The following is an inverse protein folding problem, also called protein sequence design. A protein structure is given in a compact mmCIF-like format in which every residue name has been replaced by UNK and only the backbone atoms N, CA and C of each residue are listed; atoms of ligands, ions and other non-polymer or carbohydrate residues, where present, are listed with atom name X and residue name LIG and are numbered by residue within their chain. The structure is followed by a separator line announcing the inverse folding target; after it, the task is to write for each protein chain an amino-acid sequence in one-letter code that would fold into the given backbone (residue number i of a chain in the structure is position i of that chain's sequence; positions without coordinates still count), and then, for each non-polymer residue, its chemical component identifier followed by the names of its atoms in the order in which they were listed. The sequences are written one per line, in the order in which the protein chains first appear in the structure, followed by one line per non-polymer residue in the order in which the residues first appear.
data_IF_110290128358
#
_entry.id   IF_110290128358
#
_cell.length_a   1.000
_cell.length_b   1.000
_cell.length_c   1.000
_cell.angle_alpha   90.00
_cell.angle_beta   90.00
_cell.angle_gamma   90.00
#
_symmetry.space_group_name_H-M   'P 1'
#
loop_
_entity.id
_entity.type
_entity.pdbx_description
1 polymer ?
#
# COMPACT_ATOMS: atom_id res chain seq x y z
N UNK A 1 11.70 -12.85 11.27
CA UNK A 1 11.71 -12.57 10.41
C UNK A 1 10.56 -11.60 9.64
N UNK A 2 10.66 -10.32 9.07
CA UNK A 2 9.93 -9.75 8.10
C UNK A 2 8.92 -10.45 7.47
N UNK A 3 8.05 -9.60 7.21
CA UNK A 3 6.66 -10.22 6.30
C UNK A 3 6.56 -8.66 5.20
N UNK A 4 5.80 -8.88 4.11
CA UNK A 4 5.60 -7.37 3.22
C UNK A 4 4.30 -7.85 2.67
N UNK A 5 3.45 -7.31 2.99
CA UNK A 5 2.12 -7.07 2.74
C UNK A 5 1.80 -5.76 1.75
N UNK A 6 1.12 -6.27 0.54
CA UNK A 6 0.46 -5.89 -0.08
C UNK A 6 -0.29 -5.46 -0.42
N UNK A 7 -1.76 -3.90 -0.06
CA UNK A 7 -3.23 -4.05 -0.39
C UNK A 7 -2.92 -3.00 -1.55
N UNK A 8 -4.38 -2.90 -2.06
CA UNK A 8 -5.18 -2.12 -2.59
C UNK A 8 -6.44 -1.63 -2.18
N UNK A 9 -6.91 -0.04 -2.62
CA UNK A 9 -8.47 -0.19 -1.72
C UNK A 9 -9.04 0.87 -2.86
N UNK A 10 -10.46 1.30 -2.34
CA UNK A 10 -11.22 2.21 -2.76
C UNK A 10 -11.25 3.40 -1.63
N UNK A 11 -10.23 4.40 -3.05
CA UNK A 11 -10.49 5.81 -2.07
C UNK A 11 -11.80 6.45 -1.97
N UNK A 12 -12.05 6.84 -0.35
CA UNK A 12 -13.37 7.73 -0.08
C UNK A 12 -13.29 8.93 0.73
N UNK A 13 -11.72 9.42 0.66
CA UNK A 13 -11.16 10.27 1.41
C UNK A 13 -10.65 12.01 0.39
N UNK A 14 -10.97 13.17 1.02
CA UNK A 14 -10.34 14.11 0.28
C UNK A 14 -8.92 14.02 0.26
N UNK A 15 -7.97 15.57 -0.12
CA UNK A 15 -6.94 15.07 -0.41
C UNK A 15 -6.73 15.30 1.23
N UNK A 16 -7.54 16.68 2.27
CA UNK A 16 -7.08 17.07 3.24
C UNK A 16 -6.93 15.45 4.59
N UNK A 17 -7.98 14.58 3.86
CA UNK A 17 -7.96 13.49 4.59
C UNK A 17 -6.85 12.14 4.06
N UNK A 18 -6.27 12.49 2.59
CA UNK A 18 -4.56 11.70 2.69
C UNK A 18 -3.63 12.45 3.17
N UNK A 19 -3.46 13.75 3.29
CA UNK A 19 -2.64 14.31 4.38
C UNK A 19 -2.45 13.58 5.93
N UNK A 20 -3.50 13.86 6.57
CA UNK A 20 -3.96 13.10 7.26
C UNK A 20 -3.27 11.78 7.85
N UNK A 21 -3.98 10.98 6.66
CA UNK A 21 -3.54 9.45 7.00
C UNK A 21 -2.14 9.07 6.82
N UNK A 22 -1.68 9.83 6.08
CA UNK A 22 0.33 9.89 5.67
C UNK A 22 0.74 10.27 7.15
N UNK A 23 0.67 11.55 7.70
CA UNK A 23 0.86 11.59 9.41
C UNK A 23 0.76 11.10 10.12
N UNK A 24 -0.22 10.59 10.14
CA UNK A 24 -0.39 9.52 10.83
C UNK A 24 0.04 8.45 11.01
N UNK A 25 -0.12 7.60 9.71
CA UNK A 25 0.55 6.64 9.39
C UNK A 25 2.20 6.49 9.78
N UNK A 26 3.11 7.85 9.67
CA UNK A 26 4.36 8.02 9.60
C UNK A 26 4.68 7.60 11.04
N UNK A 27 4.13 8.39 12.34
CA UNK A 27 4.21 8.54 13.59
C UNK A 27 3.88 6.99 13.58
N UNK A 28 2.78 5.86 13.35
CA UNK A 28 2.39 4.83 14.58
C UNK A 28 3.39 3.67 13.58
N UNK A 29 3.98 3.77 12.28
CA UNK A 29 4.68 2.91 11.58
C UNK A 29 5.92 2.76 12.37
N UNK A 30 6.43 4.41 12.56
CA UNK A 30 7.64 3.97 13.20
C UNK A 30 8.00 3.25 14.28
N UNK A 31 6.96 3.58 15.06
CA UNK A 31 7.07 2.78 16.59
C UNK A 31 6.85 1.46 16.55
N UNK A 32 5.93 0.64 15.15
CA UNK A 32 5.86 -0.60 15.41
C UNK A 32 6.58 -1.43 14.51
N UNK A 33 8.10 -0.05 13.85
CA UNK A 33 8.65 -1.05 13.15
C UNK A 33 8.38 -1.17 11.77
N UNK A 34 7.40 -0.76 11.48
CA UNK A 34 7.24 -0.96 10.23
C UNK A 34 7.48 -0.16 8.91
N UNK A 35 7.61 0.03 8.18
CA UNK A 35 8.57 0.40 6.50
C UNK A 35 7.21 0.44 5.66
N UNK A 36 7.34 0.72 4.87
CA UNK A 36 6.88 0.72 3.19
C UNK A 36 6.36 1.92 2.53
N UNK A 37 5.75 2.31 1.75
CA UNK A 37 5.32 3.49 0.86
C UNK A 37 3.67 2.89 0.29
N UNK A 38 3.08 4.42 0.21
CA UNK A 38 1.63 4.65 0.04
C UNK A 38 1.65 5.14 -1.16
N UNK A 39 0.66 4.86 -2.07
CA UNK A 39 0.33 5.51 -3.31
C UNK A 39 -1.15 5.84 -3.01
N UNK A 40 -1.14 7.08 -3.26
CA UNK A 40 -2.51 7.19 -3.26
C UNK A 40 -3.15 8.14 -4.33
N UNK A 41 -3.78 7.68 -5.55
CA UNK A 41 -4.57 8.20 -6.80
C UNK A 41 -5.77 8.64 -6.72
N UNK A 42 -6.66 9.46 -7.77
CA UNK A 42 -7.96 10.10 -7.56
C UNK A 42 -8.93 8.69 -6.84
N UNK A 43 -8.87 8.02 -7.32
CA UNK A 43 -9.82 6.55 -7.21
C UNK A 43 -9.41 5.78 -6.11
N UNK A 44 -7.93 5.35 -5.91
CA UNK A 44 -7.32 3.89 -5.13
C UNK A 44 -6.40 4.32 -4.68
N UNK A 45 -6.00 3.53 -3.31
CA UNK A 45 -5.30 3.63 -2.83
C UNK A 45 -3.88 2.13 -3.03
N UNK A 46 -2.88 2.16 -3.01
CA UNK A 46 -1.82 0.76 -2.91
C UNK A 46 -0.93 1.20 -1.83
N UNK A 47 -0.64 0.38 -1.28
CA UNK A 47 0.66 0.35 0.23
C UNK A 47 0.75 -1.06 0.36
N UNK A 48 2.53 -0.57 0.52
CA UNK A 48 3.16 -1.88 0.84
C UNK A 48 3.90 -1.60 2.59
N UNK A 49 3.56 -2.77 3.09
CA UNK A 49 4.27 -2.67 4.87
C UNK A 49 4.66 -3.63 4.82
N UNK A 50 6.19 -3.19 5.34
CA UNK A 50 7.14 -4.19 5.81
C UNK A 50 7.16 -4.36 7.23
N UNK A 51 7.35 -5.15 7.29
CA UNK A 51 7.99 -5.19 8.91
C UNK A 51 7.13 -6.92 9.72
N UNK A 52 7.92 -7.01 10.97
CA UNK A 52 7.04 -7.89 11.94
C UNK A 52 5.35 -8.20 11.62
N UNK A 53 5.39 -9.65 11.70
CA UNK A 53 3.94 -9.60 11.00
C UNK A 53 2.91 -9.60 11.98
N UNK A 54 2.97 -10.10 13.67
CA UNK A 54 2.36 -8.83 14.35
C UNK A 54 1.67 -7.45 14.37
N UNK A 55 3.22 -6.90 14.18
CA UNK A 55 2.68 -5.24 13.42
C UNK A 55 2.00 -4.91 12.53
N UNK A 56 2.29 -6.02 11.11
CA UNK A 56 1.44 -5.46 9.94
C UNK A 56 0.02 -6.17 10.25
N UNK A 57 0.28 -7.28 10.87
CA UNK A 57 -1.61 -7.68 11.13
C UNK A 57 -2.60 -6.74 11.89
N UNK A 58 -2.04 -5.72 13.33
CA UNK A 58 -2.48 -4.87 13.89
C UNK A 58 -2.75 -4.04 13.08
N UNK A 59 -1.87 -3.58 12.43
CA UNK A 59 -2.38 -2.04 11.15
C UNK A 59 -2.85 -2.91 9.68
N UNK A 60 -3.05 -3.88 9.40
CA UNK A 60 -4.53 -4.36 8.82
C UNK A 60 -5.88 -4.08 9.21
N UNK A 61 -5.66 -4.55 10.62
CA UNK A 61 -7.03 -4.26 11.31
C UNK A 61 -7.71 -2.93 11.41
N UNK A 62 -6.71 -1.82 11.65
CA UNK A 62 -7.07 -0.76 11.68
C UNK A 62 -7.35 0.18 10.46
N UNK A 63 -6.66 -0.57 9.60
CA UNK A 63 -7.01 0.31 7.86
C UNK A 63 -8.01 -0.84 7.59
N UNK A 64 -8.79 -1.68 7.39
CA UNK A 64 -9.93 -2.14 7.43
C UNK A 64 -10.98 -1.80 7.71
N UNK A 65 -10.53 -1.01 9.50
CA UNK A 65 -11.55 -0.21 10.44
C UNK A 65 -12.12 1.31 9.55
N UNK A 66 -11.01 1.93 8.81
CA UNK A 66 -11.22 3.17 8.44
C UNK A 66 -11.52 3.55 6.87
N UNK A 67 -12.72 4.43 7.66
CA UNK A 67 -13.87 4.63 6.50
C UNK A 67 -13.29 5.72 5.51
N UNK A 68 -12.24 6.02 5.66
CA UNK A 68 -12.00 6.85 4.42
C UNK A 68 -11.39 6.28 3.22
N UNK A 69 -11.56 5.01 3.14
CA UNK A 69 -11.44 3.91 1.91
C UNK A 69 -12.63 3.01 2.22
N UNK A 70 -12.54 1.99 0.94
CA UNK A 70 -13.28 0.94 0.82
C UNK A 70 -13.13 -0.36 0.27
N UNK A 71 -13.29 -1.73 -0.12
CA UNK A 71 -12.92 -2.22 -0.95
C UNK A 71 -11.41 -2.68 -0.88
N UNK A 72 -11.04 -2.88 0.36
CA UNK A 72 -9.64 -3.59 1.14
C UNK A 72 -9.67 -4.81 0.18
N UNK A 73 -8.33 -5.00 -0.41
CA UNK A 73 -8.13 -6.36 -1.15
C UNK A 73 -6.48 -6.54 -0.89
N UNK A 74 -6.28 -7.19 -0.30
CA UNK A 74 -5.02 -7.85 0.02
C UNK A 74 -4.40 -9.02 -0.95
N UNK A 75 -3.12 -8.46 -1.61
CA UNK A 75 -2.98 -8.80 -3.25
C UNK A 75 -1.66 -9.64 -2.81
N UNK A 76 -0.86 -9.62 -1.77
CA UNK A 76 0.60 -10.14 -1.39
C UNK A 76 0.20 -10.14 0.02
N UNK A 77 1.01 -11.66 0.25
CA UNK A 77 1.57 -11.28 1.64
C UNK A 77 2.17 -12.49 2.17
N UNK A 78 3.54 -12.20 2.19
CA UNK A 78 5.02 -13.21 2.23
C UNK A 78 5.93 -12.63 3.49
N UNK A 79 6.72 -13.78 3.95
CA UNK A 79 7.88 -13.13 4.61
C UNK A 79 8.74 -13.48 3.60
N UNK A 80 9.43 -12.36 4.24
CA UNK A 80 10.62 -11.72 3.35
C UNK A 80 12.02 -11.77 4.17
N UNK A 81 13.57 -12.18 3.62
CA UNK A 81 14.19 -11.82 3.46
C UNK A 81 14.90 -10.71 4.43
N UNK A 82 14.82 -9.79 3.09
CA UNK A 82 15.92 -8.29 3.04
C UNK A 82 14.55 -7.03 2.88
N UNK A 83 14.19 -6.21 3.41
CA UNK A 83 13.07 -5.14 2.93
C UNK A 83 13.44 -4.60 1.87
N UNK A 84 12.57 -4.41 1.06
CA UNK A 84 12.89 -3.50 -0.65
C UNK A 84 12.49 -2.21 -0.20
N UNK A 85 11.66 -1.91 0.91
CA UNK A 85 11.36 -0.13 1.73
C UNK A 85 11.71 -0.08 2.63
N UNK A 86 13.01 -0.12 2.82
CA UNK A 86 14.10 -0.09 4.47
C UNK A 86 13.22 1.58 4.93
N UNK A 87 13.13 2.49 4.09
CA UNK A 87 12.91 3.48 4.92
C UNK A 87 11.40 3.85 4.58
N UNK A 88 10.39 4.22 5.41
CA UNK A 88 9.31 4.97 5.10
C UNK A 88 9.17 6.34 3.90
N UNK A 89 8.43 5.73 3.25
CA UNK A 89 8.03 6.75 2.20
C UNK A 89 6.26 7.25 1.79
N UNK A 90 5.94 7.85 1.49
CA UNK A 90 4.47 8.63 0.95
C UNK A 90 5.44 8.45 -0.46
N UNK A 91 4.78 7.48 -1.15
CA UNK A 91 5.73 7.06 -2.77
C UNK A 91 4.84 8.21 -3.64
N UNK A 92 3.32 8.78 -3.21
CA UNK A 92 2.76 9.54 -4.69
C UNK A 92 1.22 9.77 -3.78
N UNK A 93 0.86 11.04 -4.14
CA UNK A 93 -0.24 11.59 -3.91
C UNK A 93 -0.84 12.44 -5.62
N UNK A 94 -1.65 11.35 -6.17
CA UNK A 94 -2.08 12.68 -6.92
C UNK A 94 -2.79 11.62 -8.27
N UNK A 95 -3.40 11.86 -9.50
CA UNK A 95 -3.85 11.41 -10.79
C UNK A 95 -2.46 10.21 -11.20
N UNK A 96 -2.78 8.90 -11.21
CA UNK A 96 -1.84 7.88 -11.95
C UNK A 96 -2.96 7.02 -12.80
N UNK A 97 -2.65 7.48 -14.22
CA UNK A 97 -3.90 6.55 -14.82
C UNK A 97 -2.59 4.84 -14.79
N UNK A 98 -1.46 4.81 -14.79
CA UNK A 98 -0.77 3.91 -14.82
C UNK A 98 -1.05 2.60 -13.69
N UNK A 99 -1.21 3.68 -12.85
CA UNK A 99 -1.12 2.69 -11.05
C UNK A 99 -2.91 2.65 -11.12
N UNK A 100 -3.91 2.93 -11.37
CA UNK A 100 -5.03 2.75 -11.86
C UNK A 100 -5.19 1.43 -12.46
N UNK A 101 -4.86 1.49 -13.90
CA UNK A 101 -5.11 0.08 -14.73
C UNK A 101 -4.23 -0.46 -13.93
N UNK A 102 -2.98 -0.78 -13.73
CA UNK A 102 -2.61 -2.05 -12.80
C UNK A 102 -3.60 -2.73 -11.65
N UNK A 103 -4.34 -2.03 -10.61
CA UNK A 103 -4.87 -1.93 -9.55
C UNK A 103 -6.32 -2.57 -10.56
N UNK A 104 -6.68 -2.07 -11.24
CA UNK A 104 -8.15 -2.39 -12.20
C UNK A 104 -7.83 -4.24 -12.23
N UNK A 105 -6.75 -4.16 -13.33
CA UNK A 105 -6.24 -5.54 -13.65
C UNK A 105 -6.24 -6.79 -12.74
N UNK A 106 -5.59 -5.51 -11.57
CA UNK A 106 -5.60 -6.96 -10.30
C UNK A 106 -6.70 -7.52 -9.55
N UNK A 107 -8.08 -6.70 -9.86
CA UNK A 107 -8.89 -6.50 -9.24
C UNK A 107 -9.93 -7.11 -9.55
N UNK A 108 -10.25 -7.19 -11.38
CA UNK A 108 -10.76 -7.65 -12.15
C UNK A 108 -11.59 -9.42 -12.26
N UNK A 109 -10.12 -9.91 -11.56
CA UNK A 109 -10.98 -11.45 -11.86
C UNK A 109 -11.04 -11.89 -10.37
N UNK A 110 -11.93 -11.65 -9.45
CA UNK A 110 -12.11 -12.53 -8.49
C UNK A 110 -13.24 -13.50 -8.37
N UNK A 111 -12.33 -14.52 -7.63
CA UNK A 111 -11.84 -14.98 -6.92
C UNK A 111 -10.02 -15.10 -7.14
N UNK A 112 -10.02 -15.49 -8.39
CA UNK A 112 -9.24 -15.89 -9.09
C UNK A 112 -7.69 -14.96 -8.04
N UNK A 113 -6.54 -15.72 -8.22
CA UNK A 113 -4.95 -15.43 -7.85
C UNK A 113 -4.76 -14.25 -8.88
N UNK A 114 -3.78 -13.06 -8.27
CA UNK A 114 -3.32 -11.90 -8.88
C UNK A 114 -2.43 -12.67 -9.88
N UNK A 115 -2.43 -12.11 -10.90
CA UNK A 115 -1.48 -12.36 -11.66
C UNK A 115 -0.22 -12.04 -11.47
N UNK A 116 1.30 -12.80 -11.45
CA UNK A 116 2.30 -12.41 -11.06
C UNK A 116 3.37 -11.42 -11.20
N UNK A 117 3.03 -11.49 -12.68
CA UNK A 117 3.74 -10.09 -13.44
C UNK A 117 3.10 -9.15 -13.43
N UNK A 118 1.49 -8.64 -12.96
CA UNK A 118 0.87 -7.81 -12.60
C UNK A 118 1.01 -7.46 -11.27
N UNK A 119 1.80 -7.88 -10.41
CA UNK A 119 2.26 -7.79 -9.19
C UNK A 119 3.35 -7.20 -9.08
N UNK A 120 4.31 -7.76 -9.73
CA UNK A 120 5.21 -7.20 -9.88
C UNK A 120 5.62 -5.76 -10.43
N UNK A 121 4.24 -5.72 -11.92
CA UNK A 121 4.59 -3.95 -12.04
C UNK A 121 3.95 -3.05 -11.17
N UNK A 122 2.82 -3.54 -10.21
CA UNK A 122 2.35 -2.68 -9.56
C UNK A 122 3.79 -2.38 -8.65
N UNK A 123 4.34 -3.28 -7.82
CA UNK A 123 5.70 -3.20 -6.86
C UNK A 123 6.39 -2.31 -7.37
N UNK A 124 6.79 -2.58 -8.46
CA UNK A 124 7.75 -1.73 -9.06
C UNK A 124 7.36 -0.31 -9.39
N UNK A 125 6.10 -0.04 -9.95
CA UNK A 125 5.52 1.11 -10.13
C UNK A 125 5.82 2.26 -8.60
N UNK A 126 4.90 1.37 -7.38
CA UNK A 126 4.91 2.17 -6.24
C UNK A 126 6.62 2.09 -5.94
N UNK A 127 7.50 1.69 -6.29
CA UNK A 127 9.02 1.67 -5.89
C UNK A 127 9.97 3.24 -6.51
N UNK A 128 9.28 2.81 -8.15
CA UNK A 128 9.61 4.06 -8.76
C UNK A 128 9.32 5.40 -8.45
N UNK A 129 7.82 5.62 -7.85
CA UNK A 129 7.38 6.66 -7.28
C UNK A 129 7.37 7.03 -5.87
N UNK A 130 8.03 6.12 -5.10
CA UNK A 130 8.61 6.07 -3.81
C UNK A 130 10.47 7.36 -3.98
N UNK A 131 10.97 6.81 -5.07
CA UNK A 131 12.05 7.52 -5.31
C UNK A 131 12.45 8.56 -6.37
N UNK A 132 11.16 8.77 -6.84
CA UNK A 132 10.81 10.47 -7.43
C UNK A 132 10.76 11.48 -6.63
N UNK A 133 10.30 11.12 -5.31
CA UNK A 133 9.57 11.53 -4.17
C UNK A 133 10.92 12.63 -3.06
N UNK A 134 12.12 11.55 -3.72
CA UNK A 134 13.52 11.67 -3.03
C UNK A 134 14.30 12.69 -3.62
#
# INVERSE_FOLDING_TARGET
MDSRLLYVSRRRSSEADVRNIVETSLSRNARLRVTGALVASRIRFAQILEGPRPAVDALMDSIRRDPRHTEVAVLLYDDIDRRRFADWSLAYSGASVYVDRLIAALTARAPAQPDPADLRRLIQAIEELARARL
#
